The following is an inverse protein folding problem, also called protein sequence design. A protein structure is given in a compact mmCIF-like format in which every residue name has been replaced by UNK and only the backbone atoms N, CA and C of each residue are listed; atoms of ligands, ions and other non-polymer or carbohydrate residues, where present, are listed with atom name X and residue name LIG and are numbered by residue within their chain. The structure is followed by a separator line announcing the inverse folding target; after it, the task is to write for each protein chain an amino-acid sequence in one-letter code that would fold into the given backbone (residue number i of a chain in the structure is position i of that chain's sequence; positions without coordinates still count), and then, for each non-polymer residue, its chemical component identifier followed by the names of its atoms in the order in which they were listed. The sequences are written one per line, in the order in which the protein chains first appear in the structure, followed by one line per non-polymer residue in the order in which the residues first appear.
data_IF_512597223281
#
_entry.id   IF_512597223281
#
_cell.length_a   1.000
_cell.length_b   1.000
_cell.length_c   1.000
_cell.angle_alpha   90.00
_cell.angle_beta   90.00
_cell.angle_gamma   90.00
#
_symmetry.space_group_name_H-M   'P 1'
#
loop_
_entity.id
_entity.type
_entity.pdbx_description
1 polymer ?
#
# COMPACT_ATOMS: atom_id res chain seq x y z
N UNK A 1 13.45 -44.64 -41.45
CA UNK A 1 14.51 -44.92 -40.83
C UNK A 1 13.65 -44.73 -39.60
N UNK A 2 13.67 -45.85 -38.66
CA UNK A 2 13.03 -46.27 -36.77
C UNK A 2 14.66 -46.25 -36.15
N UNK A 3 14.65 -45.11 -35.38
CA UNK A 3 16.05 -45.42 -34.04
C UNK A 3 14.65 -45.27 -32.97
N UNK A 4 14.72 -46.45 -32.67
CA UNK A 4 14.30 -46.92 -31.10
C UNK A 4 15.30 -46.56 -29.99
N UNK A 5 14.69 -45.87 -28.76
CA UNK A 5 15.72 -45.50 -27.51
C UNK A 5 15.97 -47.15 -27.02
N UNK A 6 16.84 -47.29 -26.56
CA UNK A 6 17.28 -48.19 -25.63
C UNK A 6 16.55 -48.24 -24.29
N UNK A 7 15.84 -49.63 -23.71
CA UNK A 7 15.25 -49.43 -22.60
C UNK A 7 16.25 -49.98 -21.36
N UNK A 8 16.39 -49.23 -20.59
CA UNK A 8 17.04 -50.47 -19.80
C UNK A 8 16.48 -51.03 -18.54
N UNK A 9 16.47 -51.82 -18.38
CA UNK A 9 16.03 -53.10 -17.91
C UNK A 9 16.03 -52.91 -16.55
N UNK A 10 15.13 -52.82 -15.68
CA UNK A 10 14.61 -52.46 -14.32
C UNK A 10 15.16 -54.32 -13.77
N UNK A 11 16.05 -54.62 -13.35
CA UNK A 11 15.93 -55.82 -12.83
C UNK A 11 16.12 -56.07 -11.38
N UNK A 12 15.13 -56.63 -10.70
CA UNK A 12 14.44 -57.49 -9.49
C UNK A 12 14.59 -58.46 -9.26
N UNK A 13 16.05 -58.04 -8.09
CA UNK A 13 15.73 -59.53 -6.99
C UNK A 13 16.93 -59.03 -5.60
N UNK A 14 16.10 -59.42 -4.63
CA UNK A 14 16.76 -59.83 -3.33
C UNK A 14 17.53 -59.05 -2.37
N UNK A 15 17.40 -58.81 -1.02
CA UNK A 15 17.88 -58.69 0.20
C UNK A 15 18.68 -57.26 0.99
N UNK A 16 18.20 -57.00 1.63
CA UNK A 16 18.99 -55.39 2.61
C UNK A 16 18.64 -54.32 1.23
N UNK A 17 17.96 -53.39 1.75
CA UNK A 17 17.22 -52.33 0.87
C UNK A 17 18.55 -51.20 1.61
N UNK A 18 19.42 -51.30 0.79
CA UNK A 18 20.59 -50.59 0.99
C UNK A 18 20.10 -49.08 0.00
N UNK A 19 19.43 -48.05 0.76
CA UNK A 19 19.13 -47.38 -0.07
C UNK A 19 20.03 -46.56 -0.79
N UNK A 20 19.97 -46.12 -1.90
CA UNK A 20 21.17 -45.84 -2.65
C UNK A 20 21.63 -44.99 -2.79
N UNK A 21 22.99 -45.38 -2.22
CA UNK A 21 23.66 -44.39 -1.69
C UNK A 21 23.78 -42.35 -2.30
N UNK A 22 23.69 -43.33 -4.13
CA UNK A 22 23.91 -42.01 -4.87
C UNK A 22 22.32 -41.04 -4.90
N UNK A 23 20.94 -41.42 -4.26
CA UNK A 23 20.22 -41.14 -4.40
C UNK A 23 19.87 -40.09 -3.34
N UNK A 24 20.39 -40.49 -1.84
CA UNK A 24 20.37 -39.40 -1.14
C UNK A 24 21.30 -38.38 -1.29
N UNK A 25 22.45 -38.57 -1.70
CA UNK A 25 23.90 -37.83 -2.27
C UNK A 25 23.17 -36.25 -3.07
N UNK A 26 22.33 -37.02 -4.00
CA UNK A 26 21.57 -35.93 -4.88
C UNK A 26 20.41 -34.89 -4.08
N UNK A 27 19.79 -35.41 -3.26
CA UNK A 27 18.39 -35.56 -2.73
C UNK A 27 18.90 -34.07 -1.63
N UNK A 28 20.39 -34.37 -0.93
CA UNK A 28 21.32 -33.45 -0.24
C UNK A 28 22.05 -32.46 -0.96
N UNK A 29 22.20 -33.03 -1.92
CA UNK A 29 22.78 -31.72 -2.89
C UNK A 29 21.71 -30.52 -3.71
N UNK A 30 20.22 -31.14 -3.87
CA UNK A 30 18.90 -30.26 -4.31
C UNK A 30 18.95 -29.48 -3.53
N UNK A 31 18.69 -30.56 -2.26
CA UNK A 31 18.38 -29.72 -1.19
C UNK A 31 19.35 -28.40 -0.76
N UNK A 32 20.19 -28.22 -0.99
CA UNK A 32 21.57 -27.34 -0.49
C UNK A 32 21.65 -26.28 -1.64
N UNK A 33 21.23 -26.69 -2.88
CA UNK A 33 21.57 -25.83 -3.96
C UNK A 33 20.16 -24.89 -3.69
N UNK A 34 18.87 -25.44 -3.64
CA UNK A 34 17.83 -24.65 -3.13
C UNK A 34 17.67 -23.61 -2.10
N UNK A 35 18.18 -24.11 -0.92
CA UNK A 35 18.66 -23.36 0.29
C UNK A 35 19.25 -22.02 0.06
N UNK A 36 20.64 -22.52 -0.96
CA UNK A 36 21.67 -21.49 -1.49
C UNK A 36 20.97 -20.37 -2.55
N UNK A 37 19.82 -20.95 -3.24
CA UNK A 37 18.49 -20.15 -3.90
C UNK A 37 18.11 -19.29 -3.36
N UNK A 38 17.65 -19.47 -2.25
CA UNK A 38 16.42 -19.17 -1.48
C UNK A 38 17.18 -17.90 -0.61
N UNK A 39 18.13 -18.19 0.01
CA UNK A 39 19.22 -17.46 0.48
C UNK A 39 19.70 -16.13 -0.21
N UNK A 40 19.99 -15.98 -1.54
CA UNK A 40 19.96 -15.09 -2.47
C UNK A 40 19.20 -14.31 -2.95
N UNK A 41 17.54 -14.99 -3.03
CA UNK A 41 16.66 -14.11 -3.25
C UNK A 41 16.22 -13.42 -2.65
N UNK A 42 16.35 -13.71 -0.88
CA UNK A 42 16.14 -12.92 0.23
C UNK A 42 16.86 -11.84 0.24
N UNK A 43 18.28 -11.60 0.37
CA UNK A 43 19.01 -10.94 0.23
C UNK A 43 18.76 -10.06 -1.00
N UNK A 44 18.17 -10.56 -2.32
CA UNK A 44 17.82 -9.15 -3.28
C UNK A 44 16.24 -8.44 -3.16
N UNK A 45 15.51 -9.26 -1.95
CA UNK A 45 14.42 -9.03 -1.64
C UNK A 45 14.33 -7.75 -0.60
N UNK A 46 15.45 -8.06 0.26
CA UNK A 46 15.75 -6.84 1.29
C UNK A 46 16.40 -5.57 0.80
N UNK A 47 17.60 -6.03 -0.15
CA UNK A 47 17.73 -4.59 -1.39
C UNK A 47 16.94 -4.16 -1.84
N UNK A 48 15.93 -4.72 -2.36
CA UNK A 48 14.77 -3.90 -3.11
C UNK A 48 13.75 -3.24 -2.21
N UNK A 49 13.37 -3.75 -1.19
CA UNK A 49 13.07 -3.05 0.35
C UNK A 49 13.61 -1.99 0.39
N UNK A 50 14.40 -2.22 1.16
CA UNK A 50 15.59 -0.81 0.67
C UNK A 50 15.14 0.47 0.10
N UNK A 51 15.12 0.14 -1.11
CA UNK A 51 15.33 1.24 -2.37
C UNK A 51 14.23 1.58 -2.40
N UNK A 52 12.72 0.86 -2.67
CA UNK A 52 11.39 1.28 -2.27
C UNK A 52 11.22 1.90 -1.28
N UNK A 53 11.66 1.61 0.12
CA UNK A 53 11.40 2.39 1.23
C UNK A 53 12.08 4.13 1.11
N UNK A 54 13.44 3.79 0.58
CA UNK A 54 13.71 5.32 0.26
C UNK A 54 13.36 6.12 -0.45
N UNK A 55 12.87 5.12 -1.45
CA UNK A 55 12.01 6.16 -2.53
C UNK A 55 10.89 6.28 -2.38
N UNK A 56 10.25 6.22 -1.39
CA UNK A 56 9.06 6.40 -1.20
C UNK A 56 8.94 7.07 0.27
N UNK A 57 10.13 7.14 1.33
CA UNK A 57 10.12 7.85 2.58
C UNK A 57 9.49 7.88 3.57
N UNK A 58 8.70 6.56 3.83
CA UNK A 58 8.50 6.24 5.00
C UNK A 58 9.51 4.90 5.42
N UNK A 59 8.78 4.90 6.94
CA UNK A 59 10.01 4.25 8.01
C UNK A 59 9.41 2.70 7.61
N UNK A 60 8.38 2.39 7.37
CA UNK A 60 7.94 1.39 6.80
C UNK A 60 6.90 0.91 5.58
N UNK A 61 7.62 -0.01 4.72
CA UNK A 61 7.02 -0.80 3.39
C UNK A 61 5.22 -1.63 3.37
N UNK A 62 4.60 -1.41 4.56
CA UNK A 62 3.38 -1.90 4.46
C UNK A 62 2.81 -2.21 3.32
N UNK A 63 2.98 -3.53 3.45
CA UNK A 63 2.20 -4.40 1.76
C UNK A 63 3.22 -5.45 1.07
N UNK A 64 4.79 -4.77 1.42
CA UNK A 64 6.22 -5.45 0.42
C UNK A 64 6.02 -7.00 0.66
N UNK A 65 5.61 -7.84 2.11
CA UNK A 65 5.56 -9.03 2.05
C UNK A 65 4.53 -9.47 1.14
N UNK A 66 3.12 -8.92 0.98
CA UNK A 66 2.13 -9.88 0.35
C UNK A 66 2.54 -9.28 -1.11
N UNK A 67 3.19 -8.17 -1.78
CA UNK A 67 3.97 -8.11 -3.42
C UNK A 67 4.71 -9.47 -3.44
N UNK A 68 5.40 -9.47 -2.49
CA UNK A 68 6.66 -10.82 -2.56
C UNK A 68 5.68 -12.03 -3.00
N UNK A 69 4.83 -12.29 -2.20
CA UNK A 69 3.83 -13.61 -2.11
C UNK A 69 3.62 -13.54 -3.03
N UNK A 70 2.57 -12.52 -3.06
CA UNK A 70 1.82 -12.10 -5.02
C UNK A 70 2.35 -12.54 -6.11
N UNK A 71 4.09 -12.12 -6.03
CA UNK A 71 4.97 -12.26 -7.07
C UNK A 71 5.27 -14.01 -7.08
N UNK A 72 5.43 -14.31 -6.42
CA UNK A 72 5.77 -15.84 -6.39
C UNK A 72 4.85 -16.95 -6.34
N UNK A 73 3.49 -16.60 -6.13
CA UNK A 73 2.39 -16.96 -6.56
C UNK A 73 2.36 -17.01 -8.00
N UNK A 74 2.43 -15.85 -8.55
CA UNK A 74 2.28 -15.51 -10.10
C UNK A 74 3.45 -15.94 -10.96
N UNK A 75 4.38 -16.70 -10.36
CA UNK A 75 5.37 -17.09 -11.37
C UNK A 75 5.94 -16.90 -12.43
N UNK A 76 4.71 -17.63 -13.04
CA UNK A 76 4.28 -18.19 -14.52
C UNK A 76 3.94 -16.83 -15.49
N UNK A 77 3.45 -15.57 -14.65
CA UNK A 77 3.38 -14.11 -15.43
C UNK A 77 4.27 -12.81 -14.71
N UNK A 78 5.11 -12.93 -15.31
CA UNK A 78 6.45 -12.30 -15.30
C UNK A 78 6.10 -10.68 -15.06
N UNK A 79 5.64 -10.66 -16.88
CA UNK A 79 4.83 -9.22 -16.80
C UNK A 79 3.77 -8.02 -15.94
N UNK A 80 3.03 -9.05 -15.30
CA UNK A 80 1.76 -9.25 -14.72
C UNK A 80 2.27 -8.81 -12.74
N UNK A 81 3.31 -8.88 -12.73
CA UNK A 81 3.75 -9.54 -11.35
C UNK A 81 4.54 -7.94 -11.12
N UNK A 82 5.46 -7.98 -12.53
CA UNK A 82 5.88 -6.75 -12.68
C UNK A 82 5.19 -5.43 -12.36
N UNK A 83 3.93 -5.62 -13.09
CA UNK A 83 3.22 -4.19 -13.63
C UNK A 83 2.60 -4.08 -11.75
N UNK A 84 2.52 -5.10 -10.80
CA UNK A 84 2.15 -5.44 -9.97
C UNK A 84 2.83 -4.60 -8.62
N UNK A 85 4.06 -5.05 -8.50
CA UNK A 85 5.41 -4.42 -8.13
C UNK A 85 5.56 -2.54 -8.08
N UNK A 86 5.23 -2.21 -9.47
CA UNK A 86 5.69 -1.43 -9.94
C UNK A 86 4.20 -0.20 -9.68
N UNK A 87 3.60 -1.11 -9.46
CA UNK A 87 1.93 0.34 -9.15
C UNK A 87 2.31 0.43 -7.28
N UNK A 88 2.70 -0.98 -7.06
CA UNK A 88 2.68 -1.01 -5.39
C UNK A 88 3.87 0.11 -4.80
N UNK A 89 4.66 0.42 -5.72
CA UNK A 89 5.94 0.80 -5.48
C UNK A 89 4.79 2.74 -5.84
N UNK A 90 4.84 3.05 -6.93
CA UNK A 90 4.40 4.29 -7.14
C UNK A 90 2.70 4.51 -6.55
N UNK A 91 2.74 3.70 -5.90
CA UNK A 91 1.26 4.51 -5.11
C UNK A 91 2.03 5.07 -3.65
N UNK A 92 3.18 4.36 -3.20
CA UNK A 92 3.94 4.65 -1.99
C UNK A 92 4.44 6.17 -2.52
N UNK A 93 5.33 6.28 -3.51
CA UNK A 93 5.67 7.35 -4.08
C UNK A 93 5.05 8.57 -4.14
N UNK A 94 3.57 8.27 -4.94
CA UNK A 94 2.66 9.59 -5.03
C UNK A 94 1.84 9.46 -3.36
N UNK A 95 1.93 8.46 -2.49
CA UNK A 95 1.85 9.48 -0.99
C UNK A 95 2.62 10.37 -0.34
N UNK A 96 4.00 10.07 -0.69
CA UNK A 96 4.76 10.57 -0.14
C UNK A 96 5.04 11.96 -1.10
N UNK A 97 4.56 12.27 -2.07
CA UNK A 97 5.12 13.20 -3.11
C UNK A 97 3.64 14.74 -2.69
N UNK A 98 2.41 13.63 -2.39
CA UNK A 98 1.02 14.23 -1.35
C UNK A 98 1.55 14.89 -0.58
N UNK A 99 2.40 14.16 0.07
CA UNK A 99 2.61 14.62 1.45
C UNK A 99 3.35 15.55 1.71
N UNK A 100 5.03 15.65 0.80
CA UNK A 100 5.80 16.56 0.80
C UNK A 100 5.55 17.84 0.05
N UNK A 101 4.11 17.74 -1.61
CA UNK A 101 4.30 18.77 -1.89
C UNK A 101 2.79 19.44 -0.75
N UNK A 102 2.75 19.26 0.40
CA UNK A 102 1.27 19.49 1.42
C UNK A 102 0.05 19.67 0.86
N UNK A 103 -0.09 18.68 -0.37
CA UNK A 103 -1.63 18.77 -1.15
C UNK A 103 -2.96 18.11 -0.64
N UNK A 104 -2.25 17.42 0.42
CA UNK A 104 -2.97 16.63 1.93
C UNK A 104 -3.61 17.68 2.41
N UNK A 105 -3.10 19.12 2.83
CA UNK A 105 -3.69 19.90 3.54
C UNK A 105 -4.72 20.86 3.07
N UNK A 106 -4.81 20.62 1.47
CA UNK A 106 -5.87 21.32 1.04
C UNK A 106 -7.07 20.04 0.48
N UNK A 107 -7.36 19.05 1.05
CA UNK A 107 -8.09 17.82 0.98
C UNK A 107 -9.11 17.45 2.45
N UNK A 108 -9.69 17.13 2.76
CA UNK A 108 -10.46 16.41 3.56
C UNK A 108 -10.39 14.88 3.97
N UNK A 109 -10.51 14.72 4.44
CA UNK A 109 -10.67 12.84 5.18
C UNK A 109 -10.82 12.13 3.87
N UNK A 110 -12.24 12.19 3.15
CA UNK A 110 -12.81 11.78 2.37
C UNK A 110 -12.72 11.86 1.17
N UNK A 111 -12.29 13.26 0.74
CA UNK A 111 -11.24 13.43 -0.57
C UNK A 111 -9.89 13.09 -0.78
N UNK A 112 -9.33 12.40 0.46
CA UNK A 112 -7.56 12.04 0.96
C UNK A 112 -8.07 10.02 0.29
N UNK A 113 -9.36 9.98 0.78
CA UNK A 113 -9.57 8.15 0.63
C UNK A 113 -9.67 8.07 -0.68
N UNK A 114 -10.66 8.97 -1.33
CA UNK A 114 -11.32 8.96 -3.04
C UNK A 114 -9.82 9.01 -3.37
N UNK A 115 -8.76 9.83 -3.46
CA UNK A 115 -7.49 9.54 -3.86
C UNK A 115 -6.78 8.43 -3.82
N UNK A 116 -6.44 8.24 -2.40
CA UNK A 116 -6.21 6.26 -1.97
C UNK A 116 -6.63 5.29 -2.94
N UNK A 117 -8.04 5.70 -3.23
CA UNK A 117 -8.85 4.47 -4.16
C UNK A 117 -8.66 4.48 -5.25
N UNK A 118 -8.02 5.86 -5.74
CA UNK A 118 -7.42 5.85 -6.90
C UNK A 118 -6.41 5.68 -7.39
N UNK A 119 -5.49 5.61 -6.28
CA UNK A 119 -3.86 5.68 -6.35
C UNK A 119 -4.18 3.59 -6.07
N UNK A 120 -5.50 2.82 -6.31
CA UNK A 120 -5.10 1.52 -5.83
C UNK A 120 -5.91 0.85 -7.26
N UNK A 121 -7.20 1.72 -8.17
CA UNK A 121 -7.18 1.29 -9.44
C UNK A 121 -6.40 1.07 -10.25
N UNK A 122 -6.69 0.41 -11.60
CA UNK A 122 -5.66 0.41 -12.99
C UNK A 122 -5.16 1.75 -13.65
N UNK A 123 -6.13 2.44 -12.51
CA UNK A 123 -5.74 3.93 -13.58
C UNK A 123 -4.79 4.97 -12.64
N UNK A 124 -4.42 3.97 -12.07
CA UNK A 124 -3.21 4.96 -10.84
C UNK A 124 -1.79 5.84 -12.37
N UNK A 125 -1.72 6.47 -12.19
CA UNK A 125 -0.62 7.14 -13.27
C UNK A 125 0.62 6.49 -12.74
N UNK A 126 1.44 6.34 -13.67
CA UNK A 126 2.87 5.76 -13.70
C UNK A 126 3.71 6.80 -12.72
N UNK A 127 4.25 6.88 -11.96
CA UNK A 127 5.35 7.35 -11.65
C UNK A 127 6.52 7.64 -13.04
N UNK A 128 6.52 8.85 -13.59
CA UNK A 128 7.50 9.82 -14.49
C UNK A 128 7.08 11.11 -14.64
N UNK A 129 8.30 11.78 -14.53
CA UNK A 129 8.21 13.26 -14.00
C UNK A 129 7.12 13.82 -14.99
N UNK A 130 6.65 13.30 -16.19
CA UNK A 130 5.53 13.91 -17.17
C UNK A 130 4.01 13.61 -16.59
N UNK A 131 3.77 12.50 -16.27
CA UNK A 131 2.92 11.98 -15.17
C UNK A 131 2.42 12.98 -14.29
N UNK A 132 3.88 12.81 -13.42
CA UNK A 132 3.91 14.01 -11.75
C UNK A 132 3.43 15.56 -12.14
N UNK A 133 4.01 15.99 -13.53
CA UNK A 133 3.91 17.51 -13.51
C UNK A 133 2.72 17.57 -13.99
N UNK A 134 1.79 16.64 -14.84
CA UNK A 134 0.91 16.47 -15.42
C UNK A 134 -0.53 17.12 -14.42
N UNK A 135 -0.38 15.86 -13.33
CA UNK A 135 -1.17 15.54 -12.16
C UNK A 135 -1.31 16.66 -11.19
N UNK A 136 0.05 17.31 -10.75
CA UNK A 136 0.84 18.21 -10.18
C UNK A 136 -0.11 19.33 -10.40
N UNK A 137 -0.09 19.97 -11.96
CA UNK A 137 -1.07 20.53 -12.43
C UNK A 137 -2.29 20.71 -12.47
N UNK A 138 -3.14 19.69 -12.51
CA UNK A 138 -4.46 19.18 -12.41
C UNK A 138 -5.05 19.86 -10.81
N UNK A 139 -4.10 18.79 -9.99
CA UNK A 139 -3.85 19.39 -8.44
C UNK A 139 -4.35 20.75 -8.13
N UNK A 140 -3.07 21.16 -8.39
CA UNK A 140 -2.73 22.89 -8.11
C UNK A 140 -3.76 23.75 -8.94
N UNK A 141 -4.52 23.34 -10.21
CA UNK A 141 -5.45 24.52 -10.89
C UNK A 141 -6.97 24.24 -9.71
N UNK A 142 -7.02 22.94 -9.10
CA UNK A 142 -8.09 22.76 -8.62
C UNK A 142 -8.10 22.77 -6.92
N UNK A 143 -6.89 23.32 -6.45
CA UNK A 143 -6.88 23.30 -4.88
C UNK A 143 -7.99 23.92 -4.41
N UNK A 144 -8.18 24.98 -4.94
CA UNK A 144 -8.71 26.23 -4.43
C UNK A 144 -10.47 25.41 -4.09
N UNK A 145 -11.04 25.12 -4.92
CA UNK A 145 -12.50 23.76 -5.23
C UNK A 145 -12.14 22.67 -4.27
N UNK A 146 -11.13 22.27 -3.95
CA UNK A 146 -11.30 20.58 -3.09
C UNK A 146 -11.14 21.14 -1.70
N UNK A 147 -10.67 22.85 -1.24
CA UNK A 147 -10.35 23.40 0.02
C UNK A 147 -11.69 24.02 0.30
N UNK A 148 -12.60 24.81 -0.82
CA UNK A 148 -14.45 24.63 -0.51
C UNK A 148 -14.75 23.22 -0.44
N UNK A 149 -14.92 22.33 -1.15
CA UNK A 149 -15.55 21.28 -1.12
C UNK A 149 -14.98 20.21 0.31
N UNK A 150 -14.14 20.58 0.69
CA UNK A 150 -12.91 19.81 2.29
C UNK A 150 -14.00 20.81 3.16
N UNK A 151 -14.14 21.80 3.19
CA UNK A 151 -14.81 22.47 4.06
C UNK A 151 -16.85 22.18 3.86
N UNK A 152 -16.88 21.78 2.93
CA UNK A 152 -18.42 21.19 2.93
C UNK A 152 -18.35 19.99 3.30
N UNK A 153 -17.44 18.88 3.29
CA UNK A 153 -17.58 17.45 3.69
C UNK A 153 -17.52 17.70 5.26
N UNK A 154 -16.81 18.66 5.67
CA UNK A 154 -16.38 18.94 7.12
C UNK A 154 -18.27 19.11 7.60
N UNK A 155 -18.63 19.61 7.21
CA UNK A 155 -20.02 20.41 7.49
C UNK A 155 -21.07 19.04 8.04
N UNK A 156 -21.12 18.33 6.52
CA UNK A 156 -21.50 17.15 6.47
C UNK A 156 -21.42 16.13 7.60
N UNK A 157 -20.40 15.93 7.42
CA UNK A 157 -19.58 15.28 8.98
C UNK A 157 -20.11 15.30 10.54
N UNK A 158 -20.92 16.20 10.60
CA UNK A 158 -21.09 17.01 11.80
C UNK A 158 -22.59 16.41 11.79
N UNK A 159 -23.24 16.14 13.67
CA UNK A 159 -24.22 15.86 13.79
C UNK A 159 -25.24 17.29 13.00
N UNK A 160 -26.53 16.96 12.94
CA UNK A 160 -27.33 18.01 12.70
C UNK A 160 -28.16 18.29 13.55
N UNK A 161 -28.39 17.43 14.48
CA UNK A 161 -29.29 18.16 15.72
C UNK A 161 -28.85 18.96 16.42
N UNK A 162 -27.69 19.96 16.03
CA UNK A 162 -27.14 20.75 17.04
C UNK A 162 -27.29 22.11 16.12
N UNK A 163 -28.66 23.03 16.01
CA UNK A 163 -28.74 24.49 15.35
C UNK A 163 -27.74 25.13 15.11
N UNK A 164 -26.32 25.01 15.76
CA UNK A 164 -24.67 25.47 15.20
C UNK A 164 -24.29 25.19 14.46
N UNK A 165 -24.44 23.58 14.04
CA UNK A 165 -23.60 22.97 12.82
C UNK A 165 -24.23 23.34 11.88
N UNK A 166 -24.64 24.60 11.00
CA UNK A 166 -25.08 25.05 9.69
C UNK A 166 -24.27 24.85 8.85
N UNK A 167 -24.76 24.12 7.70
CA UNK A 167 -23.24 23.83 6.88
C UNK A 167 -23.12 25.20 5.57
N UNK A 168 -23.60 26.36 5.71
CA UNK A 168 -24.17 27.68 4.76
C UNK A 168 -23.16 28.64 5.54
N UNK A 169 -22.71 28.09 7.43
CA UNK A 169 -21.88 29.71 7.77
C UNK A 169 -20.89 29.02 8.72
N UNK A 170 -19.61 29.37 9.39
CA UNK A 170 -19.34 29.22 10.31
C UNK A 170 -19.97 29.66 11.41
N UNK A 171 -20.27 29.66 12.61
CA UNK A 171 -20.65 29.95 13.29
C UNK A 171 -19.56 30.38 14.57
N UNK A 172 -19.98 30.67 15.74
CA UNK A 172 -19.19 30.78 17.05
C UNK A 172 -18.47 29.51 17.38
N UNK A 173 -19.98 28.29 17.65
CA UNK A 173 -19.53 27.63 18.05
C UNK A 173 -20.06 26.20 17.31
N UNK A 174 -19.40 25.49 17.26
CA UNK A 174 -19.23 23.75 16.31
C UNK A 174 -19.14 22.49 17.57
N UNK A 175 -19.90 21.89 17.52
CA UNK A 175 -20.74 20.55 18.28
C UNK A 175 -20.12 19.13 17.49
N UNK A 176 -18.91 19.00 17.95
CA UNK A 176 -18.74 17.54 17.82
C UNK A 176 -19.54 16.07 18.42
N UNK A 177 -20.10 15.30 17.74
CA UNK A 177 -20.43 13.96 18.45
C UNK A 177 -19.62 12.90 18.47
N UNK A 178 -19.67 11.94 19.56
CA UNK A 178 -18.42 10.76 19.33
C UNK A 178 -17.11 11.09 19.01
N UNK A 179 -16.64 12.23 19.82
CA UNK A 179 -15.07 12.33 19.74
C UNK A 179 -14.08 11.44 20.58
N UNK A 180 -14.32 10.91 21.62
CA UNK A 180 -14.07 10.02 22.70
C UNK A 180 -14.48 8.68 22.67
N UNK A 181 -13.89 7.44 22.57
CA UNK A 181 -14.29 6.47 22.91
C UNK A 181 -13.93 6.26 24.08
N UNK A 182 -14.76 5.38 24.70
CA UNK A 182 -14.56 4.57 26.43
C UNK A 182 -14.19 2.91 26.25
N UNK A 183 -13.37 2.51 26.77
CA UNK A 183 -13.25 1.26 26.18
C UNK A 183 -13.62 0.71 28.02
N UNK A 184 -13.83 -0.74 27.66
CA UNK A 184 -14.49 -1.56 28.66
C UNK A 184 -13.77 -1.61 30.02
N UNK A 185 -12.53 -1.34 30.10
CA UNK A 185 -11.85 -0.82 31.33
C UNK A 185 -11.88 0.33 31.88
N UNK A 186 -12.25 1.34 31.17
CA UNK A 186 -12.64 2.43 31.78
C UNK A 186 -11.72 3.61 31.54
N UNK A 187 -10.51 3.22 30.33
CA UNK A 187 -9.70 4.11 29.91
C UNK A 187 -10.64 4.84 28.85
N UNK A 188 -10.13 6.13 28.55
CA UNK A 188 -10.60 6.86 27.23
C UNK A 188 -9.53 7.07 26.61
N UNK A 189 -9.64 7.30 25.24
CA UNK A 189 -9.24 7.76 24.09
C UNK A 189 -9.76 8.73 23.47
N UNK A 190 -9.33 9.22 22.31
CA UNK A 190 -10.16 9.60 20.78
C UNK A 190 -10.62 8.38 20.35
N UNK A 191 -12.12 8.81 19.81
CA UNK A 191 -12.06 7.79 18.53
C UNK A 191 -11.76 8.01 17.40
N UNK A 192 -11.15 7.31 16.44
CA UNK A 192 -10.73 7.17 14.83
C UNK A 192 -11.48 8.11 14.33
N UNK A 193 -12.28 8.50 14.44
CA UNK A 193 -13.34 9.25 13.75
C UNK A 193 -13.54 10.98 14.08
N UNK A 194 -13.59 10.64 15.56
CA UNK A 194 -13.01 11.36 15.97
C UNK A 194 -12.25 12.61 16.18
N UNK A 195 -10.82 11.90 15.74
CA UNK A 195 -9.97 12.81 15.27
C UNK A 195 -9.51 13.06 14.09
N UNK A 196 -10.16 12.13 13.12
CA UNK A 196 -10.41 12.94 11.96
C UNK A 196 -11.24 13.90 11.76
N UNK A 197 -12.11 13.81 12.19
CA UNK A 197 -13.15 14.98 12.37
C UNK A 197 -12.86 16.46 12.65
N UNK A 198 -11.69 16.01 14.07
CA UNK A 198 -11.04 17.07 14.60
C UNK A 198 -10.14 18.23 13.49
N UNK A 199 -9.21 17.07 12.79
CA UNK A 199 -8.39 17.53 11.90
C UNK A 199 -8.57 18.27 10.47
N UNK A 200 -9.81 17.58 10.08
CA UNK A 200 -10.32 18.56 8.74
C UNK A 200 -11.12 19.64 9.25
N UNK A 201 -11.67 20.04 10.59
CA UNK A 201 -12.14 20.75 11.13
C UNK A 201 -10.87 21.99 11.49
N UNK A 202 -10.26 21.54 11.52
CA UNK A 202 -8.84 22.40 11.85
C UNK A 202 -8.18 22.82 10.94
N UNK A 203 -7.83 22.15 9.67
CA UNK A 203 -7.21 22.19 8.56
C UNK A 203 -7.92 23.74 7.93
N UNK A 204 -8.84 23.69 7.26
CA UNK A 204 -9.52 25.21 6.73
C UNK A 204 -9.01 26.49 8.34
N UNK A 205 -8.55 26.50 9.13
CA UNK A 205 -8.58 27.18 10.05
C UNK A 205 -6.92 27.82 9.91
N UNK A 206 -6.24 27.03 9.57
CA UNK A 206 -5.08 26.82 9.86
C UNK A 206 -4.54 27.64 8.71
N UNK A 207 -4.64 27.35 7.45
CA UNK A 207 -4.16 27.29 6.40
C UNK A 207 -4.94 29.07 5.59
N UNK A 208 -6.00 29.45 6.64
CA UNK A 208 -6.67 30.95 6.45
C UNK A 208 -5.87 31.59 7.54
N UNK A 209 -5.22 31.30 8.62
CA UNK A 209 -4.06 31.94 9.61
C UNK A 209 -2.94 32.38 8.80
N UNK A 210 -2.55 31.22 8.02
CA UNK A 210 -1.31 31.64 7.27
C UNK A 210 -0.38 31.29 8.12
#
# INVERSE_FOLDING_TARGET
MKQTMPATELNTASTTEVIPSVAIDRIIAQRNEGIALFMQATECLESSRKILREASGHDFLYGFEDAVTDAVRRADKPEETRKNISRFADRKIWHRLMTDTGMYTFMSSCQCDEWNKQLKSETCPEITLDNVLATFRHLNARKMQMFEKGLIDVYRNLSWDYKTNNPCRLGKRIIVSNLLYRWSDGHVSLDHNGREKMDDLARPFYLLEG
#
